data_IF_674157036700
#
_entry.id   IF_674157036700
#
_cell.length_a   1.000
_cell.length_b   1.000
_cell.length_c   1.000
_cell.angle_alpha   90.00
_cell.angle_beta   90.00
_cell.angle_gamma   90.00
#
_symmetry.space_group_name_H-M   'P 1'
#
loop_
_entity.id
_entity.type
_entity.pdbx_description
1 polymer ?
#
# COMPACT_ATOMS: atom_id res chain seq x y z
N UNK A 1 1.11 -1.04 6.92
CA UNK A 1 -0.05 -0.50 6.46
C UNK A 1 -0.82 0.21 7.30
N UNK A 2 -1.78 -0.93 7.92
CA UNK A 2 -2.83 -0.49 8.87
C UNK A 2 -2.89 0.73 9.35
N UNK A 3 -1.63 1.18 10.60
CA UNK A 3 -1.50 2.59 10.99
C UNK A 3 -1.30 3.77 10.46
N UNK A 4 -1.02 3.74 8.82
CA UNK A 4 -0.93 4.69 7.88
C UNK A 4 -2.45 5.00 7.60
N UNK A 5 -3.60 3.76 7.78
CA UNK A 5 -4.95 3.70 7.29
C UNK A 5 -5.54 4.80 8.73
N UNK A 6 -5.35 4.34 9.58
CA UNK A 6 -6.01 4.86 10.79
C UNK A 6 -5.69 6.26 11.17
N UNK A 7 -4.39 7.25 10.02
CA UNK A 7 -4.33 8.49 10.41
C UNK A 7 -5.14 8.79 9.22
N UNK A 8 -5.57 8.52 8.34
CA UNK A 8 -6.00 9.09 7.55
C UNK A 8 -5.65 9.08 5.88
N UNK A 9 -4.46 8.23 5.79
CA UNK A 9 -3.96 7.80 4.48
C UNK A 9 -4.87 6.68 3.72
N UNK A 10 -4.99 6.78 2.31
CA UNK A 10 -5.65 5.71 1.35
C UNK A 10 -4.62 4.60 0.94
N UNK A 11 -4.96 3.38 1.07
CA UNK A 11 -4.59 1.95 0.93
C UNK A 11 -4.88 2.05 -0.73
N UNK A 12 -3.79 1.98 -2.04
CA UNK A 12 -4.01 1.92 -2.97
C UNK A 12 -3.70 0.24 -3.05
N UNK A 13 -2.68 -0.32 -2.89
CA UNK A 13 -2.74 -2.11 -2.76
C UNK A 13 -2.17 -2.89 -1.67
N UNK A 14 -1.86 -3.90 -1.19
CA UNK A 14 -1.17 -4.94 -0.25
C UNK A 14 -0.64 -5.91 -1.33
N UNK A 15 0.38 -6.69 -0.46
CA UNK A 15 0.95 -7.18 -1.44
C UNK A 15 1.07 -7.46 -2.93
N UNK A 16 0.74 -7.58 -3.65
CA UNK A 16 0.51 -7.20 -5.13
C UNK A 16 0.34 -5.84 -5.86
N UNK A 17 1.27 -5.02 -6.51
CA UNK A 17 0.79 -3.57 -7.15
C UNK A 17 1.46 -4.38 -8.67
N UNK A 18 0.20 -3.35 -9.71
CA UNK A 18 0.44 -3.30 -10.86
C UNK A 18 1.47 -1.84 -11.16
N UNK A 19 2.40 -2.16 -11.61
CA UNK A 19 2.70 -0.83 -12.42
C UNK A 19 2.62 -0.69 -13.82
N UNK A 20 2.49 0.47 -13.75
CA UNK A 20 2.65 1.00 -15.69
C UNK A 20 3.71 2.53 -15.87
N UNK A 21 3.81 2.72 -16.86
CA UNK A 21 5.12 4.17 -16.86
C UNK A 21 3.84 4.84 -18.40
N UNK A 22 3.26 5.75 -17.68
CA UNK A 22 2.18 6.11 -18.36
C UNK A 22 2.95 7.72 -18.97
N UNK A 23 3.91 7.94 -18.83
CA UNK A 23 5.02 9.05 -19.34
C UNK A 23 6.21 8.72 -18.70
N UNK A 24 7.25 9.41 -19.57
CA UNK A 24 8.61 9.30 -19.37
C UNK A 24 8.95 9.48 -18.04
N UNK A 25 8.33 9.98 -17.27
CA UNK A 25 8.92 10.32 -15.79
C UNK A 25 7.27 10.24 -14.81
N UNK A 26 7.11 9.51 -15.06
CA UNK A 26 5.43 8.94 -14.34
C UNK A 26 5.18 8.05 -14.71
N UNK A 27 5.30 7.11 -13.52
CA UNK A 27 4.99 5.51 -13.34
C UNK A 27 3.70 6.02 -12.47
N UNK A 28 2.35 4.93 -12.96
CA UNK A 28 1.26 4.84 -11.98
C UNK A 28 1.46 3.15 -10.91
N UNK A 29 0.61 3.30 -9.84
CA UNK A 29 0.63 1.99 -9.23
C UNK A 29 -0.92 1.46 -9.04
N UNK A 30 -1.37 0.41 -9.20
CA UNK A 30 -3.17 -0.04 -9.03
C UNK A 30 -2.90 -1.28 -8.87
N UNK A 31 -3.68 -1.81 -7.52
CA UNK A 31 -4.04 -2.75 -7.69
C UNK A 31 -4.51 -3.90 -8.71
N UNK A 32 -4.49 -5.05 -8.63
CA UNK A 32 -5.10 -6.23 -9.52
C UNK A 32 -6.78 -5.98 -9.01
N UNK A 33 -7.63 -6.54 -9.96
CA UNK A 33 -8.86 -6.52 -9.54
C UNK A 33 -9.46 -7.92 -8.10
N UNK A 34 -8.62 -8.68 -8.13
CA UNK A 34 -8.99 -9.71 -7.07
C UNK A 34 -8.66 -8.92 -5.65
N UNK A 35 -7.76 -8.23 -5.37
CA UNK A 35 -6.91 -8.18 -4.71
C UNK A 35 -7.54 -6.67 -4.16
N UNK A 36 -8.25 -6.12 -4.61
CA UNK A 36 -8.57 -4.23 -4.41
C UNK A 36 -9.65 -4.25 -3.21
N UNK A 37 -9.22 -3.23 -2.09
CA UNK A 37 -9.35 -3.01 -0.55
C UNK A 37 -8.62 -3.79 0.25
N UNK A 38 -8.36 -5.45 -0.59
CA UNK A 38 -8.18 -6.37 0.61
C UNK A 38 -6.85 -5.84 1.66
N UNK A 39 -6.67 -6.53 2.47
CA UNK A 39 -5.42 -5.93 3.45
C UNK A 39 -5.06 -7.31 4.78
N UNK A 40 -4.06 -7.82 4.45
CA UNK A 40 -3.69 -9.13 5.37
C UNK A 40 -2.77 -8.66 6.55
N UNK A 41 -3.99 -8.69 7.70
CA UNK A 41 -3.38 -8.38 8.75
C UNK A 41 -2.86 -9.38 9.80
N UNK A 42 -1.62 -10.48 10.21
CA UNK A 42 -1.46 -10.87 11.14
C UNK A 42 -2.11 -11.21 12.06
N UNK A 43 -2.65 -12.43 12.14
CA UNK A 43 -3.76 -12.49 13.68
C UNK A 43 -5.05 -12.03 13.71
N UNK A 44 -5.65 -11.37 12.61
CA UNK A 44 -6.66 -11.11 12.15
C UNK A 44 -7.04 -11.88 10.63
N UNK A 45 -6.46 -11.75 9.73
CA UNK A 45 -6.89 -12.61 8.36
C UNK A 45 -6.98 -11.53 7.61
N UNK A 46 -7.94 -11.65 6.57
CA UNK A 46 -7.97 -10.59 5.45
C UNK A 46 -8.97 -9.99 5.64
N UNK A 47 -8.49 -7.90 5.80
CA UNK A 47 -9.85 -7.47 6.20
C UNK A 47 -10.27 -6.15 4.99
N UNK A 48 -11.38 -6.53 4.49
CA UNK A 48 -11.58 -5.00 3.82
C UNK A 48 -11.87 -3.91 4.12
N UNK A 49 -10.76 -3.11 3.94
CA UNK A 49 -10.00 -1.49 4.40
C UNK A 49 -11.68 -0.54 3.71
N UNK A 50 -12.10 -0.96 2.49
CA UNK A 50 -13.48 0.22 2.33
C UNK A 50 -14.39 0.22 3.42
N UNK A 51 -14.44 -0.90 3.44
CA UNK A 51 -15.80 -1.62 4.60
C UNK A 51 -15.80 -1.04 5.67
N UNK A 52 -14.82 -0.99 6.32
CA UNK A 52 -13.98 -0.61 8.13
C UNK A 52 -13.92 0.72 8.08
N UNK A 53 -13.08 1.55 7.07
CA UNK A 53 -12.95 2.82 7.03
C UNK A 53 -13.25 3.41 6.41
N UNK A 54 -13.98 3.03 5.76
CA UNK A 54 -15.03 4.14 4.52
C UNK A 54 -13.97 3.99 3.03
N UNK A 55 -14.78 5.04 1.97
CA UNK A 55 -14.48 5.02 0.55
C UNK A 55 -13.26 5.51 0.68
N UNK A 56 -12.80 6.71 1.50
CA UNK A 56 -11.68 8.00 1.39
C UNK A 56 -10.52 6.96 2.07
N UNK A 57 -10.35 5.99 2.54
CA UNK A 57 -9.67 4.90 2.99
C UNK A 57 -8.50 3.89 2.09
N UNK A 58 -9.23 4.36 0.61
CA UNK A 58 -8.98 3.54 -0.76
C UNK A 58 -9.06 4.57 -1.53
N UNK A 59 -7.71 3.90 -2.37
CA UNK A 59 -7.10 4.38 -3.82
C UNK A 59 -7.57 3.54 -4.66
N UNK A 60 -7.99 3.77 -6.10
CA UNK A 60 -7.96 2.66 -7.41
C UNK A 60 -6.46 2.39 -8.22
N UNK A 61 -5.68 4.18 -7.90
CA UNK A 61 -4.59 4.01 -7.94
C UNK A 61 -3.44 5.14 -7.82
N UNK A 62 -2.17 4.87 -7.92
CA UNK A 62 -1.44 6.32 -7.14
C UNK A 62 -0.56 6.52 -7.92
N UNK A 63 0.37 8.05 -8.64
CA UNK A 63 1.68 7.90 -8.78
C UNK A 63 2.86 7.65 -8.06
N UNK A 64 3.47 6.84 -8.35
CA UNK A 64 4.51 6.81 -7.75
C UNK A 64 5.78 7.58 -7.47
N UNK A 65 5.92 8.07 -5.90
CA UNK A 65 6.90 9.47 -6.03
C UNK A 65 8.17 8.83 -5.05
N UNK A 66 7.63 7.95 -5.00
CA UNK A 66 9.33 7.38 -3.38
C UNK A 66 9.01 5.67 -3.05
N UNK A 67 9.80 5.40 -2.75
CA UNK A 67 10.10 3.89 -2.71
C UNK A 67 10.88 3.90 -1.62
N UNK A 68 9.76 3.61 0.06
CA UNK A 68 10.49 3.15 1.30
C UNK A 68 11.44 2.00 1.37
N UNK A 69 11.99 1.91 1.31
CA UNK A 69 12.31 -0.14 1.34
C UNK A 69 13.23 -0.04 2.99
N UNK A 70 12.46 -1.27 3.67
CA UNK A 70 12.56 -1.34 5.02
C UNK A 70 13.87 -1.97 5.09
N UNK A 71 14.82 -1.98 6.18
CA UNK A 71 15.60 -2.97 6.13
C UNK A 71 15.73 -3.41 7.91
N UNK A 72 15.80 -4.47 8.14
CA UNK A 72 16.07 -5.16 9.43
C UNK A 72 17.21 -4.49 9.96
N UNK A 73 17.10 -3.67 11.02
CA UNK A 73 18.65 -3.00 11.63
C UNK A 73 19.39 -4.32 12.21
N UNK A 74 20.65 -4.13 11.67
CA UNK A 74 21.53 -5.21 12.37
C UNK A 74 22.43 -4.34 13.30
N UNK A 75 23.39 -5.17 14.24
CA UNK A 75 24.16 -4.62 15.06
C UNK A 75 24.90 -3.70 14.28
N UNK A 76 25.66 -3.79 13.31
CA UNK A 76 26.71 -2.97 12.25
C UNK A 76 26.20 -1.51 11.99
N UNK A 77 24.69 -1.46 11.33
CA UNK A 77 24.16 0.12 11.39
C UNK A 77 24.08 1.11 12.67
N UNK A 78 24.54 0.91 13.50
CA UNK A 78 24.88 1.40 14.79
C UNK A 78 26.15 2.23 14.90
N UNK A 79 26.77 2.05 14.39
CA UNK A 79 28.48 2.55 14.51
C UNK A 79 28.72 3.63 13.49
#
# INVERSE_FOLDING_TARGET
ALELISRGHGLVADDAVEFSRTAPNMIEGHCPQLLQNLLEVRGLGLLDIRTIFGETSVRRKMRLKLIVHLVRATAQDKF
#
